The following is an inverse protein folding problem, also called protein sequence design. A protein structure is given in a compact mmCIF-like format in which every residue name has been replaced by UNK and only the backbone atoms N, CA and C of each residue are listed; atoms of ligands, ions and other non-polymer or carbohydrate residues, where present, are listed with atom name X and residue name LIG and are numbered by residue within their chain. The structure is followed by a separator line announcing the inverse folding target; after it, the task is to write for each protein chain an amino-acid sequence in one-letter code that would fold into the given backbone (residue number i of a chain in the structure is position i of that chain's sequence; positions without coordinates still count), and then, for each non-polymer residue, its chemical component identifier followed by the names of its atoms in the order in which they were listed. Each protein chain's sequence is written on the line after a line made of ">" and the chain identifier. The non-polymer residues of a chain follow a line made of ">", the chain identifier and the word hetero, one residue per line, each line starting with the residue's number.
data_IF_696405884463
#
_entry.id   IF_696405884463
#
_cell.length_a   1.000
_cell.length_b   1.000
_cell.length_c   1.000
_cell.angle_alpha   90.00
_cell.angle_beta   90.00
_cell.angle_gamma   90.00
#
_symmetry.space_group_name_H-M   'P 1'
#
loop_
_entity.id
_entity.type
_entity.pdbx_description
1 polymer ?
#
# COMPACT_ATOMS: atom_id res chain seq x y z
N UNK A 1 -13.77 35.98 -21.48
CA UNK A 1 -14.39 35.24 -19.91
C UNK A 1 -14.93 34.04 -19.29
N UNK A 2 -15.99 33.36 -20.13
CA UNK A 2 -16.00 31.88 -20.11
C UNK A 2 -14.60 30.84 -19.76
N UNK A 3 -14.04 30.78 -20.49
CA UNK A 3 -12.70 30.19 -20.22
C UNK A 3 -12.22 29.58 -18.72
N UNK A 4 -12.06 31.08 -18.34
CA UNK A 4 -11.59 31.54 -17.00
C UNK A 4 -12.48 30.94 -15.72
N UNK A 5 -13.98 31.30 -16.23
CA UNK A 5 -14.89 30.21 -15.12
C UNK A 5 -14.92 29.29 -15.06
N UNK A 6 -14.54 28.75 -16.11
CA UNK A 6 -14.77 27.14 -16.93
C UNK A 6 -13.98 26.10 -15.59
N UNK A 7 -12.48 27.44 -15.38
CA UNK A 7 -11.25 26.41 -15.01
C UNK A 7 -11.13 26.78 -13.67
N UNK A 8 -11.60 27.86 -13.06
CA UNK A 8 -11.42 27.92 -11.62
C UNK A 8 -13.18 26.92 -11.05
N UNK A 9 -13.80 26.82 -11.49
CA UNK A 9 -15.07 25.46 -11.55
C UNK A 9 -14.29 24.13 -11.32
N UNK A 10 -13.45 24.24 -12.11
CA UNK A 10 -12.62 22.54 -12.45
C UNK A 10 -11.33 22.04 -11.04
N UNK A 11 -11.06 23.62 -10.96
CA UNK A 11 -9.70 23.49 -9.93
C UNK A 11 -10.65 23.21 -8.42
N UNK A 12 -11.97 24.16 -7.95
CA UNK A 12 -12.75 23.50 -7.10
C UNK A 12 -13.40 22.18 -6.94
N UNK A 13 -13.64 21.81 -7.99
CA UNK A 13 -14.40 20.31 -8.12
C UNK A 13 -13.18 18.92 -8.10
N UNK A 14 -11.96 19.32 -8.48
CA UNK A 14 -10.86 18.61 -8.35
C UNK A 14 -10.63 18.47 -7.01
N UNK A 15 -10.43 19.68 -6.30
CA UNK A 15 -9.83 19.71 -4.83
C UNK A 15 -11.11 19.16 -3.77
N UNK A 16 -12.42 19.26 -4.03
CA UNK A 16 -13.64 18.65 -3.63
C UNK A 16 -13.29 17.54 -3.25
N UNK A 17 -13.47 16.39 -4.64
CA UNK A 17 -13.12 15.09 -5.15
C UNK A 17 -11.83 14.58 -4.37
N UNK A 18 -10.56 14.97 -5.00
CA UNK A 18 -9.51 14.96 -3.80
C UNK A 18 -9.71 15.21 -1.71
N UNK A 19 -10.62 15.87 -1.88
CA UNK A 19 -10.38 16.12 0.12
C UNK A 19 -11.54 14.63 0.86
N UNK A 20 -12.25 14.25 -0.11
CA UNK A 20 -13.45 13.54 0.11
C UNK A 20 -12.69 12.09 -0.65
N UNK A 21 -11.54 11.52 -1.09
CA UNK A 21 -11.23 10.45 -1.46
C UNK A 21 -11.50 9.89 -2.45
N UNK A 22 -12.12 10.79 -3.58
CA UNK A 22 -12.52 10.52 -4.55
C UNK A 22 -11.79 10.19 -5.78
N UNK A 23 -10.67 9.38 -6.06
CA UNK A 23 -9.37 9.56 -6.26
C UNK A 23 -9.92 8.63 -7.84
N UNK A 24 -10.87 8.31 -7.86
CA UNK A 24 -11.72 8.04 -9.39
C UNK A 24 -12.17 9.30 -10.32
N UNK A 25 -13.02 9.68 -9.16
CA UNK A 25 -13.24 11.19 -10.20
C UNK A 25 -12.37 11.78 -10.36
N UNK A 26 -11.56 12.17 -9.62
CA UNK A 26 -9.92 12.85 -9.71
C UNK A 26 -9.69 12.79 -11.04
N UNK A 27 -9.41 11.27 -11.21
CA UNK A 27 -8.71 10.83 -12.54
C UNK A 27 -9.50 11.09 -13.57
N UNK A 28 -10.70 11.04 -13.43
CA UNK A 28 -11.83 11.20 -14.74
C UNK A 28 -11.74 12.87 -15.12
N UNK A 29 -11.50 13.57 -13.97
CA UNK A 29 -11.66 15.30 -14.27
C UNK A 29 -10.14 15.90 -15.17
N UNK A 30 -9.46 14.78 -14.60
CA UNK A 30 -7.31 14.93 -15.29
C UNK A 30 -7.65 14.62 -16.41
N UNK A 31 -8.66 13.43 -16.51
CA UNK A 31 -8.12 12.62 -17.88
C UNK A 31 -8.86 13.38 -18.99
N UNK A 32 -10.56 14.03 -18.63
CA UNK A 32 -11.45 15.13 -19.80
C UNK A 32 -10.97 15.80 -19.82
N UNK A 33 -9.88 16.71 -18.94
CA UNK A 33 -8.91 17.48 -19.26
C UNK A 33 -7.79 17.47 -20.47
N UNK A 34 -7.50 16.36 -20.16
CA UNK A 34 -6.51 16.05 -20.70
C UNK A 34 -6.37 16.26 -22.58
N UNK A 35 -7.26 16.10 -22.88
CA UNK A 35 -7.38 16.46 -24.37
C UNK A 35 -7.18 18.26 -24.73
N UNK A 36 -7.14 18.90 -23.94
CA UNK A 36 -6.02 19.89 -24.07
C UNK A 36 -5.02 20.44 -22.92
N UNK A 37 -3.73 19.22 -23.22
CA UNK A 37 -3.04 19.01 -21.98
C UNK A 37 -2.06 20.22 -21.36
N UNK A 38 -2.28 21.23 -22.40
CA UNK A 38 -1.08 22.40 -22.00
C UNK A 38 -1.72 23.26 -21.12
N UNK A 39 -3.08 22.76 -21.15
CA UNK A 39 -3.93 24.49 -20.12
C UNK A 39 -3.97 23.98 -18.49
N UNK A 40 -4.30 22.53 -18.54
CA UNK A 40 -4.80 21.45 -17.14
C UNK A 40 -3.53 21.44 -16.50
N UNK A 41 -2.53 21.31 -17.07
CA UNK A 41 -0.60 21.36 -16.72
C UNK A 41 -0.41 22.75 -15.90
N UNK A 42 -0.95 23.33 -16.88
CA UNK A 42 -0.43 25.09 -16.06
C UNK A 42 -1.06 25.42 -15.10
N UNK A 43 -2.55 24.86 -15.02
CA UNK A 43 -3.46 24.99 -13.47
C UNK A 43 -2.76 24.20 -12.82
N UNK A 44 -2.60 22.97 -12.89
CA UNK A 44 -2.06 22.13 -11.46
C UNK A 44 -0.94 22.86 -11.13
N UNK A 45 0.37 23.47 -12.29
CA UNK A 45 1.41 23.90 -11.96
C UNK A 45 1.18 24.74 -10.70
N UNK A 46 0.41 25.28 -11.11
CA UNK A 46 -0.08 27.32 -10.64
C UNK A 46 -0.22 26.60 -9.13
N UNK A 47 -1.30 25.45 -9.21
CA UNK A 47 -1.75 25.19 -7.80
C UNK A 47 -0.94 24.59 -7.24
N UNK A 48 0.23 24.14 -7.34
CA UNK A 48 1.39 23.72 -6.79
C UNK A 48 2.04 24.68 -5.49
N UNK A 49 1.68 26.14 -6.11
CA UNK A 49 2.29 27.40 -5.20
C UNK A 49 1.63 27.80 -4.46
N UNK A 50 -0.14 27.24 -3.90
CA UNK A 50 -1.01 27.85 -3.20
C UNK A 50 -0.43 27.63 -1.83
N UNK A 51 -1.09 28.27 -1.07
CA UNK A 51 -1.35 28.82 0.69
C UNK A 51 -1.84 27.59 1.06
N UNK A 52 -2.41 27.06 0.43
CA UNK A 52 -3.72 25.81 1.13
C UNK A 52 -2.88 24.42 0.72
N UNK A 53 -2.57 23.55 1.60
CA UNK A 53 -1.77 22.42 1.93
C UNK A 53 -2.89 21.64 0.15
N UNK A 54 -3.56 21.34 0.84
CA UNK A 54 -4.95 19.95 0.62
C UNK A 54 -4.97 20.68 -1.16
N UNK A 55 -4.86 21.68 -2.07
CA UNK A 55 -4.99 22.77 -3.00
C UNK A 55 -3.19 22.13 -3.33
N UNK A 56 -2.72 22.16 -3.15
CA UNK A 56 -1.23 21.34 -3.42
C UNK A 56 -0.90 20.26 -3.61
N UNK A 57 -1.48 19.58 -2.86
CA UNK A 57 -1.63 17.63 -2.92
C UNK A 57 -2.80 17.35 -3.72
N UNK A 58 -3.76 18.11 -4.35
CA UNK A 58 -4.69 17.52 -5.00
C UNK A 58 -3.94 18.09 -6.22
N UNK A 59 -3.03 19.03 -6.74
CA UNK A 59 -2.26 19.35 -7.90
C UNK A 59 -1.70 18.11 -7.80
N UNK A 60 -0.62 17.82 -6.65
CA UNK A 60 0.45 16.96 -6.59
C UNK A 60 -0.16 15.31 -7.67
N UNK A 61 -1.53 15.35 -6.68
CA UNK A 61 -2.20 13.93 -7.90
C UNK A 61 -2.37 13.83 -8.54
N UNK A 62 -2.97 15.65 -9.58
CA UNK A 62 -3.22 15.32 -10.99
C UNK A 62 -2.17 15.36 -11.88
N UNK A 63 -1.02 16.27 -11.07
CA UNK A 63 0.23 16.09 -12.25
C UNK A 63 0.69 14.66 -12.04
N UNK A 64 0.46 13.55 -11.54
CA UNK A 64 1.07 12.20 -11.39
C UNK A 64 0.07 11.65 -12.18
N UNK A 65 -1.20 11.69 -12.34
CA UNK A 65 -2.54 11.12 -12.88
C UNK A 65 -2.07 11.30 -14.77
N UNK A 66 -1.53 12.43 -14.97
CA UNK A 66 -1.17 13.61 -16.13
C UNK A 66 -0.21 12.83 -16.64
N UNK A 67 1.23 12.32 -15.41
CA UNK A 67 2.01 11.35 -16.00
C UNK A 67 3.21 12.60 -16.88
N UNK A 68 4.10 11.28 -17.37
CA UNK A 68 4.90 12.30 -18.45
C UNK A 68 6.16 12.67 -17.76
N UNK A 69 7.43 12.96 -18.62
CA UNK A 69 8.52 13.46 -17.78
C UNK A 69 8.30 15.14 -17.38
N UNK A 70 7.49 15.68 -17.97
CA UNK A 70 7.79 17.16 -17.63
C UNK A 70 6.63 16.90 -15.76
N UNK A 71 5.58 16.58 -15.46
CA UNK A 71 5.00 15.56 -14.56
C UNK A 71 6.23 16.10 -13.47
N UNK A 72 7.05 14.58 -13.61
CA UNK A 72 8.21 14.25 -12.97
C UNK A 72 9.22 15.36 -12.97
N UNK A 73 9.57 16.20 -13.57
CA UNK A 73 10.19 17.14 -13.51
C UNK A 73 9.92 18.64 -12.49
N UNK A 74 8.97 18.85 -12.55
CA UNK A 74 7.61 19.63 -11.76
C UNK A 74 7.60 19.34 -10.26
N UNK A 75 7.60 18.32 -10.60
CA UNK A 75 6.92 17.34 -8.84
C UNK A 75 8.47 17.27 -8.11
N UNK A 76 9.70 16.73 -8.83
CA UNK A 76 10.71 16.81 -8.77
C UNK A 76 11.33 18.43 -7.64
N UNK A 77 11.02 19.22 -8.31
CA UNK A 77 11.36 20.68 -8.04
C UNK A 77 10.76 21.01 -6.85
N UNK A 78 8.82 20.67 -6.82
CA UNK A 78 8.18 21.19 -5.69
C UNK A 78 8.39 20.27 -4.43
N UNK A 79 8.78 19.28 -4.84
CA UNK A 79 9.51 18.43 -3.42
C UNK A 79 10.54 18.72 -2.74
N UNK A 80 11.23 19.49 -3.63
CA UNK A 80 12.64 20.30 -2.47
C UNK A 80 11.95 21.50 -2.14
N UNK A 81 11.10 22.15 -2.83
CA UNK A 81 9.87 23.16 -1.99
C UNK A 81 9.63 22.65 -0.96
N UNK A 82 9.16 21.89 -0.90
CA UNK A 82 8.09 21.35 0.41
C UNK A 82 8.62 20.96 1.60
N UNK A 83 10.00 20.04 0.66
CA UNK A 83 10.94 19.42 2.03
C UNK A 83 11.39 20.94 2.77
N UNK A 84 11.72 22.17 1.89
CA UNK A 84 12.49 23.19 2.83
C UNK A 84 11.42 23.94 3.83
N UNK A 85 9.90 24.03 3.49
CA UNK A 85 8.59 24.91 3.62
C UNK A 85 8.79 25.07 5.53
N UNK A 86 8.80 23.51 5.68
CA UNK A 86 8.50 22.90 7.36
C UNK A 86 7.26 23.57 7.92
N UNK A 87 6.02 23.64 6.77
CA UNK A 87 4.94 24.39 7.38
C UNK A 87 3.97 22.82 8.12
N UNK A 88 2.58 23.31 8.80
CA UNK A 88 2.17 22.62 9.13
C UNK A 88 1.03 22.08 7.81
N UNK A 89 1.42 21.13 7.00
CA UNK A 89 0.70 20.66 6.02
C UNK A 89 1.65 20.00 4.81
N UNK A 90 2.76 20.92 5.08
CA UNK A 90 4.36 20.39 4.16
C UNK A 90 4.90 18.57 4.21
N UNK A 91 3.94 17.79 5.13
CA UNK A 91 4.22 17.07 4.94
C UNK A 91 3.60 15.85 4.12
N UNK A 92 2.14 16.56 4.36
CA UNK A 92 0.94 15.76 3.36
C UNK A 92 1.34 15.98 1.92
N UNK A 93 1.62 17.07 2.03
CA UNK A 93 1.88 17.53 0.34
C UNK A 93 3.35 16.39 -0.17
N UNK A 94 4.35 16.40 0.48
CA UNK A 94 5.58 15.73 0.75
C UNK A 94 5.37 13.95 0.03
N UNK A 95 4.31 13.76 0.88
CA UNK A 95 3.66 11.92 1.09
C UNK A 95 2.90 12.12 -0.59
N UNK A 96 2.46 13.28 -1.10
CA UNK A 96 1.25 12.87 -2.51
C UNK A 96 2.23 12.88 -3.16
N UNK A 97 3.23 13.68 -3.08
CA UNK A 97 4.41 14.38 -4.41
C UNK A 97 5.23 12.42 -4.49
N UNK A 98 5.13 12.44 -3.71
CA UNK A 98 5.72 11.02 -3.42
C UNK A 98 5.23 9.84 -3.83
N UNK A 99 4.12 9.51 -3.96
CA UNK A 99 2.81 8.80 -4.10
C UNK A 99 3.11 9.17 -5.88
N UNK A 100 2.84 10.41 -5.70
CA UNK A 100 2.72 11.00 -7.91
C UNK A 100 3.53 10.53 -8.75
N UNK A 101 5.39 11.03 -7.87
CA UNK A 101 6.48 10.06 -8.47
C UNK A 101 6.34 8.71 -9.08
N UNK A 102 6.08 7.92 -7.68
CA UNK A 102 5.89 6.05 -8.04
C UNK A 102 4.89 5.95 -8.99
N UNK A 103 3.47 7.09 -8.80
CA UNK A 103 3.03 6.04 -10.26
C UNK A 103 3.37 6.81 -11.66
N UNK A 104 4.16 7.55 -12.04
CA UNK A 104 4.67 8.37 -13.23
C UNK A 104 5.84 7.28 -14.09
N UNK A 105 5.07 6.52 -15.11
CA UNK A 105 5.92 5.61 -15.55
C UNK A 105 7.35 6.71 -16.14
N UNK A 106 8.36 6.16 -16.04
CA UNK A 106 9.72 6.80 -16.60
C UNK A 106 11.02 6.72 -15.70
N UNK A 107 12.32 6.58 -16.16
CA UNK A 107 13.32 6.55 -15.38
C UNK A 107 13.64 8.07 -14.91
N UNK A 108 13.24 9.12 -15.00
CA UNK A 108 13.07 10.40 -14.47
C UNK A 108 11.95 10.60 -12.89
N UNK A 109 11.01 9.84 -12.87
CA UNK A 109 10.37 10.18 -11.24
C UNK A 109 11.58 8.86 -10.83
N UNK A 110 12.05 7.47 -11.45
CA UNK A 110 12.64 7.36 -10.25
C UNK A 110 14.11 7.64 -10.10
N UNK A 111 14.81 8.05 -10.36
CA UNK A 111 15.35 9.34 -10.18
C UNK A 111 15.27 10.64 -9.53
N UNK A 112 13.98 10.68 -9.14
CA UNK A 112 13.67 11.92 -8.27
C UNK A 112 13.73 10.83 -7.22
N UNK A 113 13.07 9.98 -7.03
CA UNK A 113 13.01 9.23 -5.77
C UNK A 113 14.24 8.54 -5.05
N UNK A 114 15.20 8.41 -6.48
CA UNK A 114 16.66 7.96 -5.42
C UNK A 114 17.09 8.94 -4.89
N UNK A 115 17.44 10.06 -5.39
CA UNK A 115 17.45 11.77 -4.97
C UNK A 115 16.78 12.05 -3.51
N UNK A 116 15.81 11.65 -3.47
CA UNK A 116 15.12 11.74 -2.10
C UNK A 116 15.43 10.77 -1.19
N UNK A 117 15.80 9.24 -1.61
CA UNK A 117 16.51 8.46 -0.68
C UNK A 117 17.40 8.60 -0.14
N UNK A 118 18.60 9.35 -0.91
CA UNK A 118 19.81 9.84 -0.83
C UNK A 118 19.46 11.38 0.42
N UNK A 119 19.09 12.05 0.19
CA UNK A 119 18.39 13.35 1.19
C UNK A 119 18.27 12.68 2.38
N UNK A 120 17.07 11.64 2.36
CA UNK A 120 16.32 11.22 3.85
C UNK A 120 17.63 10.09 4.38
N UNK A 121 18.52 9.31 3.86
CA UNK A 121 19.57 8.50 4.79
C UNK A 121 20.49 9.28 4.63
N UNK A 122 20.79 11.00 4.21
CA UNK A 122 21.84 12.03 5.22
C UNK A 122 21.18 12.71 5.93
N UNK A 123 20.35 12.53 6.55
CA UNK A 123 19.17 13.29 7.80
C UNK A 123 18.76 11.93 8.29
N UNK A 124 17.88 12.75 9.82
CA UNK A 124 17.34 11.57 11.14
C UNK A 124 15.75 11.50 9.89
N UNK A 125 15.38 10.98 8.69
CA UNK A 125 13.97 10.57 8.51
C UNK A 125 13.26 9.88 9.87
N UNK A 126 11.80 10.29 9.46
CA UNK A 126 10.82 9.61 10.36
C UNK A 126 10.58 8.17 9.50
N UNK A 127 10.45 7.64 10.17
CA UNK A 127 9.58 6.17 9.57
C UNK A 127 8.57 6.28 8.38
N UNK A 128 7.62 6.81 8.77
CA UNK A 128 6.27 6.99 7.32
C UNK A 128 7.40 7.04 6.25
N UNK A 129 7.76 8.45 6.25
CA UNK A 129 8.90 9.18 5.16
C UNK A 129 9.37 7.23 3.86
N UNK A 130 10.10 7.18 5.45
CA UNK A 130 10.91 5.87 4.64
C UNK A 130 9.90 5.09 3.93
N UNK A 131 9.28 4.43 4.63
CA UNK A 131 8.22 3.61 4.39
C UNK A 131 7.33 3.94 3.04
N UNK A 132 6.61 5.34 2.93
CA UNK A 132 6.31 5.76 1.28
C UNK A 132 7.30 5.49 0.16
N UNK A 133 8.42 6.15 0.71
CA UNK A 133 8.87 6.06 -0.56
C UNK A 133 9.56 4.58 -1.02
N UNK A 134 9.97 3.31 -0.13
CA UNK A 134 10.29 2.12 -0.19
C UNK A 134 8.82 1.86 -0.74
N UNK A 135 7.45 1.88 -0.70
CA UNK A 135 6.25 1.64 -1.91
C UNK A 135 6.78 2.37 -3.27
N UNK A 136 6.78 3.83 -2.93
CA UNK A 136 6.89 4.45 -4.34
C UNK A 136 8.03 3.98 -5.55
N UNK A 137 9.09 3.38 -4.65
CA UNK A 137 10.02 3.09 -5.08
C UNK A 137 9.90 1.40 -6.05
N UNK A 138 8.93 0.56 -5.36
CA UNK A 138 8.48 -0.23 -5.83
C UNK A 138 7.83 -0.21 -6.38
N UNK A 139 6.78 0.47 -7.09
CA UNK A 139 6.30 0.87 -8.22
C UNK A 139 7.07 0.94 -8.88
N UNK A 140 8.31 1.59 -9.68
CA UNK A 140 9.71 2.07 -9.81
C UNK A 140 10.46 0.95 -10.14
N UNK A 141 10.65 -0.31 -9.20
CA UNK A 141 11.26 -1.21 -9.28
C UNK A 141 12.53 -1.54 -10.53
N UNK A 142 13.36 -1.64 -10.05
CA UNK A 142 14.46 -1.54 -11.14
C UNK A 142 15.46 -2.12 -10.84
N UNK A 143 16.77 -3.03 -11.44
CA UNK A 143 18.10 -3.45 -10.81
C UNK A 143 18.66 -2.48 -10.01
N UNK A 144 18.94 -1.73 -10.98
CA UNK A 144 20.04 -0.51 -11.22
C UNK A 144 19.67 0.41 -9.47
N UNK A 145 18.12 -0.11 -8.70
CA UNK A 145 17.95 0.29 -7.21
C UNK A 145 19.30 -0.40 -6.20
N UNK A 146 19.08 -1.68 -6.27
CA UNK A 146 19.84 -2.76 -5.40
C UNK A 146 21.21 -1.91 -4.77
N UNK A 147 22.16 -1.82 -5.90
CA UNK A 147 22.91 -0.89 -5.03
C UNK A 147 22.77 0.32 -4.22
N UNK A 148 21.82 1.00 -4.39
CA UNK A 148 21.23 1.84 -4.03
C UNK A 148 21.49 2.07 -2.28
N UNK A 149 20.00 1.11 -2.50
CA UNK A 149 19.23 0.53 -0.82
C UNK A 149 20.39 -0.19 -0.25
N UNK A 150 21.39 -0.92 -0.83
CA UNK A 150 22.26 -1.01 0.17
C UNK A 150 22.89 -0.51 0.81
N UNK A 151 23.62 0.44 0.08
CA UNK A 151 24.33 1.88 0.42
C UNK A 151 23.33 2.76 1.78
N UNK A 152 21.87 2.71 0.82
CA UNK A 152 21.51 3.41 1.90
C UNK A 152 21.03 2.53 3.68
N UNK A 153 20.73 1.36 3.75
CA UNK A 153 20.52 0.33 4.76
C UNK A 153 21.51 0.21 5.55
N UNK A 154 22.80 0.54 5.11
CA UNK A 154 24.09 0.48 5.49
C UNK A 154 24.94 1.54 5.99
N UNK A 155 23.46 2.82 6.28
CA UNK A 155 23.94 3.79 7.03
C UNK A 155 23.06 4.39 8.04
N UNK A 156 23.24 4.03 9.58
CA UNK A 156 22.90 3.69 10.50
C UNK A 156 22.15 5.33 10.94
N UNK A 157 21.62 5.89 10.22
CA UNK A 157 21.14 6.89 10.36
C UNK A 157 19.23 6.79 9.97
N UNK A 158 19.28 5.56 9.07
CA UNK A 158 17.73 5.01 9.18
C UNK A 158 17.12 4.58 10.41
N UNK A 159 15.73 4.68 10.35
CA UNK A 159 15.12 4.49 12.03
C UNK A 159 14.73 2.63 10.91
N UNK A 160 15.20 1.99 12.55
CA UNK A 160 14.68 0.66 11.86
C UNK A 160 13.53 0.52 12.92
N UNK A 161 12.66 -0.82 12.74
CA UNK A 161 12.47 -0.84 11.17
C UNK A 161 11.78 -0.78 10.54
N UNK A 162 11.67 -0.25 9.13
CA UNK A 162 11.39 0.20 7.95
C UNK A 162 11.19 -0.64 6.95
N UNK A 163 10.77 -0.48 5.91
CA UNK A 163 10.25 -1.17 4.42
C UNK A 163 11.15 -1.11 3.25
N UNK A 164 12.39 -0.47 3.51
CA UNK A 164 13.53 -0.81 2.54
C UNK A 164 14.13 -1.94 2.44
N UNK A 165 14.00 -2.37 3.77
CA UNK A 165 14.88 -4.06 3.29
C UNK A 165 13.94 -5.02 2.82
N UNK A 166 12.60 -4.76 3.33
CA UNK A 166 11.67 -5.78 2.77
C UNK A 166 11.57 -5.72 0.71
N UNK A 167 11.98 -4.07 0.21
CA UNK A 167 12.24 -3.84 -1.21
C UNK A 167 13.48 -4.36 -1.75
N UNK A 168 14.01 -3.97 -0.65
CA UNK A 168 15.92 -4.87 -1.34
C UNK A 168 15.67 -6.39 -1.35
N UNK A 169 14.76 -6.86 -0.60
CA UNK A 169 14.45 -8.56 -0.35
C UNK A 169 13.96 -9.00 -1.84
N UNK A 170 12.70 -8.26 -2.08
CA UNK A 170 12.08 -8.07 -3.45
C UNK A 170 12.72 -8.21 -4.25
N UNK A 171 14.17 -7.06 -4.65
CA UNK A 171 14.35 -6.89 -5.69
C UNK A 171 15.60 -7.95 -6.10
N UNK A 172 16.66 -8.17 -5.19
CA UNK A 172 17.66 -9.35 -5.02
C UNK A 172 17.38 -10.61 -5.17
N UNK A 173 16.20 -10.94 -4.89
CA UNK A 173 15.99 -12.76 -5.10
C UNK A 173 15.48 -12.73 -5.70
N UNK A 174 15.19 -13.94 -7.09
CA UNK A 174 14.54 -14.55 -7.77
C UNK A 174 13.22 -15.22 -7.24
N UNK A 175 11.98 -15.06 -7.66
CA UNK A 175 10.59 -16.08 -7.27
C UNK A 175 11.01 -17.27 -6.40
N UNK A 176 12.24 -18.09 -7.22
CA UNK A 176 12.48 -19.37 -6.34
C UNK A 176 13.05 -19.07 -4.98
N UNK A 177 13.98 -18.13 -4.93
CA UNK A 177 14.71 -17.72 -3.63
C UNK A 177 13.84 -16.82 -3.28
N UNK A 178 12.97 -16.08 -2.97
CA UNK A 178 11.52 -15.72 -2.84
C UNK A 178 11.14 -16.42 -1.69
N UNK A 179 10.57 -17.30 -2.18
CA UNK A 179 9.71 -18.94 -2.29
C UNK A 179 10.63 -19.99 -0.54
N UNK A 180 12.00 -20.08 -1.37
CA UNK A 180 12.74 -21.19 -0.31
C UNK A 180 12.51 -19.71 1.22
N UNK A 181 13.15 -18.50 0.87
CA UNK A 181 13.27 -17.53 1.88
C UNK A 181 11.98 -17.15 2.52
N UNK A 182 11.00 -17.05 2.37
CA UNK A 182 9.42 -17.20 2.82
C UNK A 182 9.37 -18.16 3.63
N UNK A 183 9.57 -19.13 3.34
CA UNK A 183 9.21 -20.57 4.29
C UNK A 183 10.52 -21.24 5.28
N UNK A 184 11.35 -20.25 5.27
CA UNK A 184 12.89 -20.70 5.99
C UNK A 184 12.28 -19.93 7.45
N UNK A 185 12.20 -20.77 8.70
CA UNK A 185 11.66 -20.45 9.85
C UNK A 185 13.35 -19.91 10.63
N UNK A 186 14.13 -19.63 10.18
CA UNK A 186 15.12 -19.37 10.88
C UNK A 186 14.85 -17.07 10.25
N UNK A 187 14.19 -17.10 9.48
CA UNK A 187 14.06 -15.72 9.18
C UNK A 187 13.34 -15.10 9.83
N UNK A 188 13.62 -13.83 10.74
CA UNK A 188 12.79 -13.35 11.52
C UNK A 188 10.70 -12.98 10.99
N UNK A 189 9.93 -13.15 11.83
CA UNK A 189 8.68 -12.94 10.90
C UNK A 189 8.62 -11.18 10.88
N UNK A 190 9.46 -10.72 11.47
CA UNK A 190 9.25 -9.07 10.79
C UNK A 190 10.08 -8.53 9.59
N UNK A 191 10.75 -9.70 9.63
CA UNK A 191 11.28 -9.02 7.98
C UNK A 191 10.77 -9.78 6.83
N UNK A 192 9.83 -10.64 6.93
CA UNK A 192 8.95 -11.63 6.50
C UNK A 192 7.90 -9.99 5.93
N UNK A 193 7.56 -9.59 7.13
CA UNK A 193 6.57 -8.54 7.61
C UNK A 193 6.35 -7.56 6.58
N UNK A 194 7.95 -7.01 6.23
CA UNK A 194 8.45 -5.54 5.52
C UNK A 194 8.06 -6.39 4.07
N UNK A 195 8.00 -7.11 3.77
CA UNK A 195 8.08 -7.62 2.34
C UNK A 195 6.01 -7.71 2.05
N UNK A 196 5.68 -8.47 3.02
CA UNK A 196 4.21 -8.11 2.90
C UNK A 196 3.71 -6.64 2.59
N UNK A 197 4.43 -5.93 2.92
CA UNK A 197 3.97 -4.54 3.47
C UNK A 197 4.21 -3.97 2.28
N UNK A 198 5.36 -4.06 1.47
CA UNK A 198 5.80 -3.70 0.13
C UNK A 198 4.97 -4.29 -1.00
N UNK A 199 4.45 -5.62 -0.76
CA UNK A 199 3.91 -6.17 -1.48
C UNK A 199 2.21 -5.73 -1.91
N UNK A 200 1.66 -5.46 -0.80
CA UNK A 200 0.40 -4.44 -0.66
C UNK A 200 0.57 -3.61 -1.46
N UNK A 201 1.51 -2.75 -2.34
CA UNK A 201 1.56 -1.83 -2.62
C UNK A 201 0.86 -2.03 -4.28
N UNK A 202 2.08 -3.52 -5.18
CA UNK A 202 1.30 -4.32 -6.58
C UNK A 202 2.03 -5.17 -6.18
N UNK A 203 1.80 -6.38 -6.73
CA UNK A 203 1.42 -7.39 -6.69
C UNK A 203 1.88 -7.84 -8.29
N UNK A 204 3.53 -8.11 -8.68
CA UNK A 204 3.78 -8.41 -9.86
C UNK A 204 3.15 -9.85 -10.74
N UNK A 205 2.49 -10.31 -11.02
CA UNK A 205 1.86 -11.60 -12.11
C UNK A 205 3.42 -12.68 -11.74
N UNK A 206 4.58 -12.91 -11.66
CA UNK A 206 5.16 -13.22 -11.11
C UNK A 206 5.56 -13.41 -10.33
N UNK A 207 5.45 -12.87 -9.34
CA UNK A 207 5.39 -13.24 -7.58
C UNK A 207 3.88 -13.45 -7.15
N UNK A 208 2.74 -13.91 -7.68
CA UNK A 208 1.67 -13.93 -7.57
C UNK A 208 2.18 -16.19 -6.58
N UNK A 209 2.91 -16.52 -7.36
CA UNK A 209 3.30 -17.94 -7.03
C UNK A 209 3.97 -18.04 -5.50
N UNK A 210 4.41 -16.95 -4.93
CA UNK A 210 5.07 -16.77 -3.90
C UNK A 210 3.60 -16.81 -2.74
N UNK A 211 2.52 -16.65 -2.88
CA UNK A 211 1.61 -16.28 -1.79
C UNK A 211 1.11 -17.12 -1.29
N UNK A 212 1.35 -18.88 -1.62
CA UNK A 212 1.34 -20.23 -0.83
C UNK A 212 2.53 -20.23 0.42
N UNK A 213 3.82 -20.01 0.09
CA UNK A 213 5.14 -19.46 1.04
C UNK A 213 4.46 -18.47 2.08
N UNK A 214 3.85 -17.46 1.93
CA UNK A 214 3.51 -16.97 3.05
C UNK A 214 2.36 -17.09 3.62
N UNK A 215 0.80 -17.85 3.03
CA UNK A 215 0.23 -18.60 3.62
C UNK A 215 0.46 -19.72 4.56
N UNK A 216 1.63 -20.53 4.26
CA UNK A 216 2.48 -21.64 4.78
C UNK A 216 3.09 -20.97 6.39
N UNK A 217 4.02 -19.95 6.16
CA UNK A 217 4.57 -18.56 7.45
C UNK A 217 3.70 -18.30 8.15
N UNK A 218 2.31 -18.10 7.57
CA UNK A 218 1.25 -17.71 8.86
C UNK A 218 0.55 -18.75 9.52
N UNK A 219 0.48 -20.23 9.08
CA UNK A 219 0.03 -21.09 9.60
C UNK A 219 0.81 -21.66 10.71
N UNK A 220 2.11 -21.48 10.11
CA UNK A 220 3.27 -22.32 10.82
C UNK A 220 3.23 -21.40 12.49
N UNK A 221 3.30 -20.14 12.31
CA UNK A 221 3.26 -18.62 13.16
C UNK A 221 2.47 -18.66 13.86
N UNK A 222 1.06 -18.70 13.34
CA UNK A 222 -0.20 -19.12 14.07
C UNK A 222 -0.71 -20.03 14.65
N UNK A 223 -0.04 -21.44 14.71
CA UNK A 223 0.26 -22.27 15.64
C UNK A 223 1.21 -22.47 17.01
N UNK A 224 2.12 -21.69 16.58
CA UNK A 224 2.99 -21.64 17.61
C UNK A 224 3.27 -20.32 18.72
N UNK A 225 2.15 -18.49 18.01
CA UNK A 225 1.60 -17.88 18.83
C UNK A 225 0.56 -17.92 19.77
N UNK A 226 1.27 -17.62 21.54
CA UNK A 226 0.20 -17.36 22.12
C UNK A 226 -0.41 -16.59 22.24
N UNK A 227 -1.39 -15.98 22.40
CA UNK A 227 -2.33 -14.92 22.54
C UNK A 227 -2.11 -13.68 22.65
N UNK A 228 -1.16 -13.64 22.70
CA UNK A 228 -0.52 -11.85 22.98
C UNK A 228 0.94 -11.75 21.79
N UNK A 229 1.66 -12.78 21.10
CA UNK A 229 2.36 -12.21 20.02
C UNK A 229 1.77 -11.43 19.11
N UNK A 230 2.56 -10.27 19.33
CA UNK A 230 1.98 -9.31 18.24
C UNK A 230 2.73 -8.55 17.28
N UNK A 231 3.75 -9.47 16.96
CA UNK A 231 4.42 -9.47 15.34
C UNK A 231 4.01 -10.64 14.66
N UNK A 232 3.00 -11.75 15.42
CA UNK A 232 2.41 -12.82 14.74
C UNK A 232 1.66 -12.44 13.71
N UNK A 233 0.78 -11.86 15.29
CA UNK A 233 -1.01 -10.73 14.61
C UNK A 233 -0.44 -9.87 13.81
N UNK A 234 0.50 -9.18 13.42
CA UNK A 234 0.75 -8.35 12.07
C UNK A 234 1.05 -8.45 11.18
N UNK A 235 1.58 -9.83 11.38
CA UNK A 235 2.15 -10.31 9.64
C UNK A 235 0.74 -11.29 9.10
N UNK A 236 0.09 -11.38 9.72
CA UNK A 236 -1.49 -11.91 9.47
C UNK A 236 -2.07 -11.11 8.63
N UNK A 237 -2.29 -10.37 9.85
CA UNK A 237 -2.99 -8.31 9.14
C UNK A 237 -2.30 -8.07 7.87
N UNK A 238 -0.82 -7.96 7.74
CA UNK A 238 -0.63 -7.73 6.54
C UNK A 238 -1.18 -8.62 5.68
N UNK A 239 -0.73 -9.80 5.55
CA UNK A 239 -1.17 -10.73 4.53
C UNK A 239 -2.54 -11.15 4.47
N UNK A 240 -3.28 -10.71 5.19
CA UNK A 240 -4.76 -10.50 5.00
C UNK A 240 -5.32 -8.93 4.25
N UNK A 241 -4.39 -7.81 4.20
CA UNK A 241 -4.53 -6.77 3.75
C UNK A 241 -3.99 -6.81 2.14
N UNK A 242 -3.21 -7.50 2.23
CA UNK A 242 -2.60 -8.10 1.02
C UNK A 242 -3.82 -8.57 0.44
N UNK A 243 -3.83 -9.91 0.66
CA UNK A 243 -5.03 -10.84 -0.08
C UNK A 243 -6.53 -10.36 -0.41
N UNK A 244 -6.77 -9.98 0.78
CA UNK A 244 -8.32 -8.80 0.18
C UNK A 244 -8.48 -7.34 -0.77
N UNK A 245 -7.08 -7.07 -0.71
CA UNK A 245 -7.03 -5.75 -1.33
C UNK A 245 -6.96 -5.88 -3.04
N UNK A 246 -6.91 -7.12 -3.51
CA UNK A 246 -7.13 -8.05 -4.71
C UNK A 246 -7.82 -9.54 -4.64
N UNK A 247 -9.09 -9.44 -3.56
CA UNK A 247 -9.48 -10.71 -3.44
C UNK A 247 -9.86 -11.42 -4.68
N UNK A 248 -10.36 -10.93 -5.80
CA UNK A 248 -10.48 -11.54 -7.12
C UNK A 248 -9.32 -12.18 -7.98
N UNK A 249 -8.57 -11.50 -7.81
CA UNK A 249 -7.07 -11.98 -8.43
C UNK A 249 -6.25 -13.12 -7.16
N UNK A 250 -6.09 -12.76 -6.03
CA UNK A 250 -5.18 -13.60 -5.36
C UNK A 250 -5.98 -14.87 -4.99
N UNK A 251 -7.35 -14.77 -4.15
CA UNK A 251 -8.06 -16.33 -3.91
C UNK A 251 -8.14 -17.17 -4.66
N UNK A 252 -8.50 -17.25 -5.48
CA UNK A 252 -8.22 -17.89 -7.13
C UNK A 252 -7.18 -18.40 -7.62
N UNK A 253 -6.16 -17.66 -7.18
CA UNK A 253 -4.94 -17.86 -7.54
C UNK A 253 -4.28 -19.29 -6.47
N UNK A 254 -4.48 -18.96 -5.02
CA UNK A 254 -4.03 -19.73 -4.33
C UNK A 254 -4.71 -21.43 -5.01
N UNK A 255 -3.58 -22.49 -4.51
CA UNK A 255 -3.87 -23.68 -4.68
C UNK A 255 -4.67 -24.29 -3.04
N UNK A 256 -5.18 -25.35 -3.52
CA UNK A 256 -6.22 -25.70 -2.72
C UNK A 256 -6.06 -26.20 -1.17
N UNK A 257 -4.47 -26.54 -0.92
CA UNK A 257 -3.60 -26.85 -0.09
C UNK A 257 -3.60 -25.53 1.12
N UNK A 258 -3.23 -24.66 -0.27
CA UNK A 258 -3.01 -23.20 0.28
C UNK A 258 -4.03 -22.26 1.12
N UNK A 259 -5.41 -22.60 0.37
CA UNK A 259 -6.78 -22.11 0.68
C UNK A 259 -7.20 -23.09 2.27
N UNK A 260 -6.54 -23.93 2.08
CA UNK A 260 -6.90 -24.65 3.30
C UNK A 260 -6.18 -24.32 4.44
N UNK A 261 -4.92 -24.14 4.50
CA UNK A 261 -3.92 -23.10 5.10
C UNK A 261 -4.24 -22.01 5.38
N UNK A 262 -4.87 -21.00 4.60
CA UNK A 262 -5.53 -20.22 4.88
C UNK A 262 -6.71 -19.97 5.75
N UNK A 263 -7.37 -21.16 5.48
CA UNK A 263 -8.85 -21.10 6.51
C UNK A 263 -8.32 -21.37 7.90
N UNK A 264 -7.65 -22.19 7.90
CA UNK A 264 -7.18 -22.46 9.54
C UNK A 264 -6.55 -21.68 10.21
N UNK A 265 -5.55 -20.28 9.24
CA UNK A 265 -5.16 -19.23 10.05
C UNK A 265 -6.36 -18.02 10.43
N UNK A 266 -7.29 -18.06 9.37
CA UNK A 266 -8.35 -17.16 9.68
C UNK A 266 -9.54 -17.18 11.18
N UNK A 267 -9.70 -19.08 11.07
CA UNK A 267 -9.83 -19.57 12.09
C UNK A 267 -9.21 -19.14 13.48
N UNK A 268 -8.60 -19.32 13.86
CA UNK A 268 -7.77 -19.29 15.05
C UNK A 268 -7.71 -17.28 14.96
N UNK A 269 -7.34 -16.69 14.29
CA UNK A 269 -7.62 -15.17 14.34
C UNK A 269 -8.84 -15.00 14.55
N UNK A 270 -9.78 -15.13 14.16
CA UNK A 270 -11.24 -14.85 14.34
C UNK A 270 -11.33 -15.36 16.13
N UNK A 271 -10.66 -16.37 16.56
CA UNK A 271 -11.28 -16.92 17.54
C UNK A 271 -10.29 -15.69 19.00
N UNK A 272 -9.59 -15.19 18.55
CA UNK A 272 -8.96 -13.90 19.25
C UNK A 272 -9.53 -12.71 19.64
N UNK A 273 -8.99 -12.50 20.67
CA UNK A 273 -9.73 -11.20 21.28
C UNK A 273 -9.90 -9.94 20.88
N UNK A 274 -8.57 -9.99 19.82
CA UNK A 274 -8.60 -8.09 19.11
C UNK A 274 -9.77 -8.33 17.72
N UNK A 275 -10.29 -7.62 18.16
CA UNK A 275 -11.39 -7.17 16.53
C UNK A 275 -10.51 -6.69 15.45
N UNK A 276 -9.67 -6.08 15.97
CA UNK A 276 -8.30 -5.88 14.38
C UNK A 276 -7.66 -7.00 13.87
N UNK A 277 -7.28 -8.40 14.37
CA UNK A 277 -7.27 -9.29 13.70
C UNK A 277 -8.17 -9.99 13.16
N UNK A 278 -9.29 -9.96 14.19
CA UNK A 278 -10.69 -10.63 13.84
C UNK A 278 -11.40 -10.31 12.61
N UNK A 279 -11.80 -9.08 12.30
CA UNK A 279 -12.72 -8.53 11.33
C UNK A 279 -11.92 -8.96 9.84
N UNK A 280 -10.66 -8.70 9.84
CA UNK A 280 -10.42 -9.46 8.12
C UNK A 280 -10.11 -10.80 8.17
N UNK A 281 -10.07 -11.64 9.26
CA UNK A 281 -9.67 -12.96 9.24
C UNK A 281 -11.90 -13.45 8.80
N UNK A 282 -12.64 -13.00 9.39
CA UNK A 282 -14.24 -13.11 9.20
C UNK A 282 -14.33 -13.11 7.64
N UNK A 283 -13.38 -11.87 6.95
CA UNK A 283 -13.63 -11.97 5.65
C UNK A 283 -13.51 -12.83 5.13
N UNK A 284 -11.86 -13.75 5.33
CA UNK A 284 -11.20 -14.07 4.78
C UNK A 284 -12.07 -15.50 4.68
N UNK A 285 -12.68 -15.66 5.82
CA UNK A 285 -13.12 -17.46 5.93
C UNK A 285 -14.47 -17.08 5.29
N UNK A 286 -14.95 -16.11 5.22
CA UNK A 286 -16.36 -15.73 4.31
C UNK A 286 -15.95 -16.43 2.50
N UNK A 287 -14.52 -16.58 2.32
CA UNK A 287 -13.75 -16.82 0.79
C UNK A 287 -13.26 -17.82 0.74
N UNK A 288 -12.96 -18.50 1.88
CA UNK A 288 -11.87 -19.74 1.94
C UNK A 288 -12.49 -20.75 2.78
N UNK A 289 -13.73 -20.53 3.90
CA UNK A 289 -13.84 -21.51 4.70
C UNK A 289 -14.70 -22.45 4.09
N UNK A 290 -16.28 -22.84 4.86
CA UNK A 290 -16.79 -24.26 4.62
C UNK A 290 -18.17 -23.71 5.79
N UNK A 291 -19.58 -24.45 5.49
CA UNK A 291 -20.20 -23.99 6.50
C UNK A 291 -20.20 -24.42 7.96
N UNK A 292 -19.38 -25.24 7.91
CA UNK A 292 -18.77 -25.94 9.41
C UNK A 292 -18.13 -24.97 10.07
N UNK A 293 -17.34 -23.89 9.71
CA UNK A 293 -17.22 -22.32 10.21
C UNK A 293 -18.12 -21.31 10.71
N UNK A 294 -19.15 -22.02 10.53
CA UNK A 294 -20.64 -20.98 10.37
C UNK A 294 -20.84 -20.45 11.74
N UNK A 295 -20.65 -21.45 12.91
CA UNK A 295 -20.79 -21.28 13.96
C UNK A 295 -20.03 -20.68 14.41
N UNK A 296 -18.23 -20.66 14.66
CA UNK A 296 -17.37 -19.91 15.07
C UNK A 296 -17.80 -18.21 15.04
N UNK A 297 -18.03 -17.76 13.70
CA UNK A 297 -18.33 -16.73 13.38
C UNK A 297 -19.88 -16.35 13.70
N UNK A 298 -20.46 -16.93 14.28
CA UNK A 298 -22.06 -16.48 14.92
C UNK A 298 -21.67 -16.13 16.53
N UNK A 299 -20.15 -17.21 17.01
CA UNK A 299 -20.04 -17.03 18.79
C UNK A 299 -19.44 -15.78 18.60
N UNK A 300 -18.59 -15.14 17.29
CA UNK A 300 -17.39 -14.70 17.80
C UNK A 300 -18.03 -12.53 17.19
N UNK A 301 -19.57 -12.85 16.75
CA UNK A 301 -19.86 -12.04 16.45
C UNK A 301 -19.96 -10.63 17.38
N UNK A 302 -19.51 -9.64 17.26
CA UNK A 302 -20.02 -8.70 17.91
C UNK A 302 -21.54 -8.08 18.54
N UNK A 303 -21.64 -7.92 19.76
CA UNK A 303 -23.35 -7.48 20.07
C UNK A 303 -23.02 -6.12 20.08
N UNK A 304 -21.88 -5.04 19.81
CA UNK A 304 -22.23 -3.64 20.87
C UNK A 304 -21.99 -2.66 19.87
N UNK A 305 -21.35 -3.42 18.69
CA UNK A 305 -21.32 -2.90 17.26
C UNK A 305 -21.35 -3.44 15.62
N UNK A 306 -22.77 -2.62 15.25
CA UNK A 306 -23.26 -3.14 14.36
C UNK A 306 -22.43 -2.99 13.11
N UNK A 307 -21.60 -2.17 12.80
CA UNK A 307 -20.48 -2.52 11.57
C UNK A 307 -19.38 -3.33 11.40
N UNK A 308 -19.05 -3.59 12.66
CA UNK A 308 -18.76 -5.15 12.78
C UNK A 308 -19.05 -6.08 13.04
N UNK A 309 -20.30 -6.38 13.66
CA UNK A 309 -21.31 -6.88 13.62
C UNK A 309 -21.74 -7.74 11.91
N UNK A 310 -22.09 -6.75 10.63
CA UNK A 310 -21.90 -6.77 9.23
C UNK A 310 -21.22 -7.42 8.93
N UNK A 311 -19.65 -7.66 9.24
CA UNK A 311 -19.31 -7.90 8.81
C UNK A 311 -18.78 -9.86 8.67
N UNK A 312 -19.51 -9.81 9.80
CA UNK A 312 -19.51 -11.53 10.31
C UNK A 312 -20.89 -12.04 9.71
N UNK A 313 -21.59 -10.79 9.28
CA UNK A 313 -23.08 -11.82 9.09
C UNK A 313 -23.12 -11.69 7.53
N UNK A 314 -21.86 -10.96 6.87
CA UNK A 314 -22.05 -10.88 5.54
C UNK A 314 -20.94 -12.51 4.77
N UNK A 315 -20.29 -12.58 6.23
CA UNK A 315 -19.10 -13.72 5.84
C UNK A 315 -20.40 -14.74 5.93
N UNK A 316 -20.92 -15.15 7.06
CA UNK A 316 -22.33 -16.25 7.11
C UNK A 316 -22.98 -16.39 6.39
N UNK A 317 -23.23 -15.42 5.53
CA UNK A 317 -24.32 -15.34 4.42
C UNK A 317 -23.58 -15.80 3.41
N UNK A 318 -21.82 -15.31 2.74
CA UNK A 318 -21.13 -16.04 1.85
C UNK A 318 -21.05 -17.53 2.04
N UNK A 319 -21.25 -18.03 3.24
CA UNK A 319 -20.83 -19.41 3.25
C UNK A 319 -22.02 -20.39 3.03
N UNK A 320 -23.53 -19.64 3.45
CA UNK A 320 -24.59 -20.39 3.55
C UNK A 320 -25.14 -20.42 1.90
N UNK A 321 -24.50 -19.29 0.89
CA UNK A 321 -24.67 -19.30 -0.18
C UNK A 321 -23.54 -20.50 -1.66
N UNK A 322 -22.80 -20.82 -1.06
CA UNK A 322 -21.66 -21.60 -1.67
C UNK A 322 -21.95 -23.45 -1.50
N UNK A 323 -23.86 -23.37 -0.71
CA UNK A 323 -24.73 -24.71 -1.19
C UNK A 323 -25.66 -24.70 -1.24
#
# INVERSE_FOLDING_TARGET
>A
MSTKIDLARIQEELVQEFRWGNEARVRELVAQLGAGPRQIRTVLETMLGDSESLVRQAAAFGLGELGGPASASRLEQQLAVEEARGDHGSGAVVEDIVRALGRIKGTRARASLVRKLERLASSKPEIPDVNELARALWRQRHPDLIPILRRSLETRTLPEPNDLHGLLVLLEKSPEALDTWARDASIPIDNKTQVLVVLEEDVPASLLLLLPAFVATADSVSEQAQSQDGDTAYYCERLFSLLLGDRKRFIPALPEHARARLRVVAQRLVALPSMGSALPAAVVLGLVGRPEDIPLLEKRRPADDPVFAKVFDDAVAALRKLH
#
